data_IF_947140256700
#
_entry.id   IF_947140256700
#
_cell.length_a   1.000
_cell.length_b   1.000
_cell.length_c   1.000
_cell.angle_alpha   90.00
_cell.angle_beta   90.00
_cell.angle_gamma   90.00
#
_symmetry.space_group_name_H-M   'P 1'
#
loop_
_entity.id
_entity.type
_entity.pdbx_description
1 polymer ?
#
# COMPACT_ATOMS: atom_id res chain seq x y z
N UNK A 1 -41.60 -12.11 -7.67
CA UNK A 1 -41.23 -13.14 -6.47
C UNK A 1 -42.56 -13.85 -5.83
N UNK A 2 -42.45 -15.07 -5.13
CA UNK A 2 -43.95 -15.15 -4.94
C UNK A 2 -44.06 -15.48 -3.76
N UNK A 3 -45.42 -15.19 -3.20
CA UNK A 3 -45.81 -14.58 -2.27
C UNK A 3 -45.44 -14.93 -0.75
N UNK A 4 -45.18 -16.67 -1.26
CA UNK A 4 -44.31 -16.88 -0.36
C UNK A 4 -43.25 -17.05 0.77
N UNK A 5 -42.31 -16.08 -0.56
CA UNK A 5 -40.89 -15.70 0.23
C UNK A 5 -40.81 -14.48 0.42
N UNK A 6 -41.70 -13.75 0.46
CA UNK A 6 -41.82 -12.17 1.22
C UNK A 6 -42.19 -12.33 2.15
N UNK A 7 -43.02 -13.57 3.37
CA UNK A 7 -43.44 -13.60 4.57
C UNK A 7 -41.96 -13.82 5.13
N UNK A 8 -40.99 -14.91 4.75
CA UNK A 8 -39.70 -15.08 4.99
C UNK A 8 -39.19 -13.86 5.81
N UNK A 9 -39.17 -12.94 4.83
CA UNK A 9 -38.08 -11.98 4.51
C UNK A 9 -38.65 -10.46 5.48
N UNK A 10 -40.22 -10.77 5.62
CA UNK A 10 -40.33 -9.82 7.26
C UNK A 10 -39.75 -9.48 8.36
N UNK A 11 -39.05 -10.48 8.61
CA UNK A 11 -38.08 -10.75 10.13
C UNK A 11 -36.71 -9.46 9.62
N UNK A 12 -36.10 -10.33 8.54
CA UNK A 12 -35.02 -9.34 8.02
C UNK A 12 -35.22 -8.16 7.61
N UNK A 13 -36.43 -7.67 7.38
CA UNK A 13 -36.56 -6.60 6.77
C UNK A 13 -37.05 -5.36 8.06
N UNK A 14 -37.75 -6.19 9.01
CA UNK A 14 -37.75 -5.71 10.12
C UNK A 14 -35.94 -5.21 10.74
N UNK A 15 -34.83 -6.53 11.09
CA UNK A 15 -33.57 -6.05 11.29
C UNK A 15 -32.90 -5.36 10.25
N UNK A 16 -33.31 -4.96 9.20
CA UNK A 16 -32.63 -4.36 8.52
C UNK A 16 -31.36 -4.62 7.21
N UNK A 17 -31.36 -5.97 7.46
CA UNK A 17 -30.54 -7.13 6.64
C UNK A 17 -30.86 -7.46 5.38
N UNK A 18 -31.95 -6.45 4.54
CA UNK A 18 -32.23 -6.75 3.41
C UNK A 18 -31.40 -5.94 2.31
N UNK A 19 -31.12 -6.26 1.48
CA UNK A 19 -30.62 -5.23 0.44
C UNK A 19 -31.55 -4.56 -0.33
N UNK A 20 -31.04 -3.06 -0.89
CA UNK A 20 -31.70 -2.46 -1.35
C UNK A 20 -33.07 -2.59 -2.10
N UNK A 21 -33.19 -3.83 -3.09
CA UNK A 21 -33.67 -3.93 -4.01
C UNK A 21 -34.78 -4.85 -3.73
N UNK A 22 -34.48 -5.56 -2.38
CA UNK A 22 -35.55 -6.51 -2.08
C UNK A 22 -36.38 -5.92 -0.56
N UNK A 23 -35.78 -4.47 -0.26
CA UNK A 23 -36.19 -3.74 0.77
C UNK A 23 -37.57 -3.03 -0.33
N UNK A 24 -37.58 -2.65 -1.42
CA UNK A 24 -38.14 -1.99 -2.06
C UNK A 24 -39.19 -2.53 -2.56
N UNK A 25 -39.32 -4.21 -2.84
CA UNK A 25 -40.16 -5.16 -3.13
C UNK A 25 -41.03 -5.18 -2.63
N UNK A 26 -40.30 -5.27 -0.96
CA UNK A 26 -41.21 -5.70 0.19
C UNK A 26 -41.86 -4.38 0.98
N UNK A 27 -41.49 -3.11 0.65
CA UNK A 27 -42.22 -2.13 0.76
C UNK A 27 -43.46 -1.82 -0.19
N UNK A 28 -43.10 -2.36 -1.58
CA UNK A 28 -44.20 -2.38 -2.61
C UNK A 28 -45.70 -3.41 -2.21
N UNK A 29 -44.79 -4.64 -2.02
CA UNK A 29 -45.86 -5.73 -1.61
C UNK A 29 -46.95 -5.20 -0.36
N UNK A 30 -46.43 -4.47 0.55
CA UNK A 30 -46.90 -4.21 1.67
C UNK A 30 -47.74 -3.31 1.48
N UNK A 31 -47.69 -2.26 0.88
CA UNK A 31 -48.75 -0.96 -0.13
C UNK A 31 -50.52 -2.19 -0.26
N UNK A 32 -50.30 -3.16 -0.79
CA UNK A 32 -51.13 -3.62 -1.70
C UNK A 32 -52.06 -5.40 -0.65
N UNK A 33 -51.15 -5.51 0.57
CA UNK A 33 -51.05 -6.86 1.47
C UNK A 33 -51.60 -6.89 2.34
N UNK A 34 -52.69 -6.45 3.16
CA UNK A 34 -53.33 -6.68 4.40
C UNK A 34 -52.44 -7.41 5.46
N UNK A 35 -52.56 -9.05 4.87
CA UNK A 35 -52.26 -9.83 5.51
C UNK A 35 -50.54 -9.83 6.21
N UNK A 36 -49.48 -9.46 5.48
CA UNK A 36 -48.14 -9.40 5.33
C UNK A 36 -47.98 -7.96 6.14
N UNK A 37 -48.86 -6.95 6.35
CA UNK A 37 -48.75 -6.01 7.34
C UNK A 37 -49.44 -6.08 8.66
N UNK A 38 -50.18 -6.69 8.83
CA UNK A 38 -50.60 -7.35 9.56
C UNK A 38 -49.21 -8.35 10.66
N UNK A 39 -48.69 -9.04 9.48
CA UNK A 39 -47.83 -10.08 10.53
C UNK A 39 -46.51 -8.91 10.97
N UNK A 40 -46.28 -8.20 9.97
CA UNK A 40 -45.02 -7.01 10.30
C UNK A 40 -45.44 -6.16 11.67
N UNK A 41 -46.96 -5.68 11.76
CA UNK A 41 -46.95 -5.15 13.04
C UNK A 41 -47.10 -6.52 14.14
N UNK A 42 -47.17 -7.87 13.98
CA UNK A 42 -47.10 -8.44 15.47
C UNK A 42 -45.90 -8.38 15.79
N UNK A 43 -45.28 -8.72 14.74
CA UNK A 43 -42.94 -8.45 15.04
C UNK A 43 -43.00 -7.30 15.63
N UNK A 44 -43.24 -6.36 15.48
CA UNK A 44 -43.13 -5.13 15.70
C UNK A 44 -43.65 -5.30 17.23
N UNK A 45 -44.47 -5.42 17.30
CA UNK A 45 -45.03 -5.74 19.08
C UNK A 45 -44.68 -6.53 19.93
N UNK A 46 -44.32 -7.80 19.43
CA UNK A 46 -43.27 -8.91 19.81
C UNK A 46 -41.89 -8.18 20.23
N UNK A 47 -41.04 -7.09 19.56
CA UNK A 47 -39.83 -6.50 19.62
C UNK A 47 -39.80 -5.00 20.78
N UNK A 48 -40.96 -4.79 20.62
CA UNK A 48 -41.19 -3.49 21.81
C UNK A 48 -41.16 -4.52 23.36
N UNK A 49 -42.31 -5.63 23.07
CA UNK A 49 -42.26 -5.88 24.69
C UNK A 49 -41.06 -6.75 24.81
N UNK A 50 -39.84 -7.26 23.63
CA UNK A 50 -38.77 -7.75 24.77
C UNK A 50 -37.72 -6.66 24.96
N UNK A 51 -37.76 -5.42 24.06
CA UNK A 51 -37.48 -4.34 24.61
C UNK A 51 -37.97 -3.22 25.83
N UNK A 52 -38.64 -3.83 26.17
CA UNK A 52 -39.30 -3.46 27.94
C UNK A 52 -39.15 -5.02 29.25
N UNK A 53 -38.53 -5.47 28.62
CA UNK A 53 -37.84 -6.35 30.02
C UNK A 53 -36.71 -5.88 30.22
N UNK A 54 -36.89 -6.36 31.54
CA UNK A 54 -35.39 -5.70 32.30
C UNK A 54 -33.61 -5.90 32.04
N UNK A 55 -33.70 -4.78 32.30
CA UNK A 55 -32.06 -4.82 31.52
C UNK A 55 -31.08 -6.13 32.18
N UNK A 56 -30.84 -6.97 31.55
CA UNK A 56 -29.93 -7.68 32.80
C UNK A 56 -28.50 -7.16 32.90
N UNK A 57 -28.54 -7.04 33.70
CA UNK A 57 -26.99 -6.23 34.94
C UNK A 57 -25.96 -7.43 34.12
N UNK A 58 -25.32 -7.07 33.60
CA UNK A 58 -24.25 -8.41 32.92
C UNK A 58 -22.73 -8.21 33.75
N UNK A 59 -22.64 -9.03 34.47
CA UNK A 59 -21.41 -9.42 35.45
C UNK A 59 -20.42 -8.38 35.25
N UNK A 60 -20.10 -7.75 36.55
CA UNK A 60 -18.36 -6.66 36.27
C UNK A 60 -17.46 -7.39 35.81
N UNK A 61 -17.45 -8.38 35.54
CA UNK A 61 -16.23 -8.94 34.56
C UNK A 61 -16.60 -9.29 33.13
N UNK A 62 -18.04 -9.09 32.76
CA UNK A 62 -18.12 -9.55 31.46
C UNK A 62 -17.30 -9.46 30.05
N UNK A 63 -17.25 -7.84 30.16
CA UNK A 63 -16.71 -6.80 29.14
C UNK A 63 -15.23 -7.73 29.03
N UNK A 64 -14.41 -7.66 30.23
CA UNK A 64 -13.13 -8.03 30.27
C UNK A 64 -12.88 -9.62 29.96
N UNK A 65 -13.45 -10.28 30.11
CA UNK A 65 -13.27 -11.23 29.43
C UNK A 65 -14.15 -11.47 27.79
N UNK A 66 -14.91 -10.90 27.75
CA UNK A 66 -15.57 -11.05 26.07
C UNK A 66 -13.92 -9.96 25.45
N UNK A 67 -13.14 -9.26 25.83
CA UNK A 67 -12.54 -8.65 25.41
C UNK A 67 -11.09 -9.78 25.20
N UNK A 68 -11.01 -10.17 26.12
CA UNK A 68 -9.62 -11.44 25.85
C UNK A 68 -9.98 -12.59 25.14
N UNK A 69 -11.31 -12.86 24.37
CA UNK A 69 -11.71 -14.13 23.64
C UNK A 69 -11.72 -13.20 22.45
N UNK A 70 -12.28 -12.38 22.19
CA UNK A 70 -11.94 -11.46 21.39
C UNK A 70 -10.47 -11.41 20.63
N UNK A 71 -10.02 -11.21 21.83
CA UNK A 71 -8.35 -11.05 21.40
C UNK A 71 -7.96 -12.24 20.76
N UNK A 72 -7.92 -13.49 21.79
CA UNK A 72 -7.51 -15.06 21.38
C UNK A 72 -7.95 -15.26 20.22
N UNK A 73 -9.08 -14.91 19.43
CA UNK A 73 -9.93 -15.04 18.31
C UNK A 73 -9.42 -14.43 17.23
N UNK A 74 -9.22 -13.20 17.35
CA UNK A 74 -8.65 -12.19 16.16
C UNK A 74 -7.16 -12.43 15.63
N UNK A 75 -6.21 -13.49 16.43
CA UNK A 75 -4.85 -13.58 16.21
C UNK A 75 -4.43 -11.95 16.91
N UNK A 76 -3.18 -12.77 17.19
CA UNK A 76 -1.94 -11.57 17.50
C UNK A 76 -1.66 -10.85 16.07
N UNK A 77 -2.29 -9.45 15.83
CA UNK A 77 -1.16 -8.55 14.93
C UNK A 77 0.12 -8.92 15.04
N UNK A 78 1.26 -9.13 14.93
CA UNK A 78 2.49 -9.38 15.11
C UNK A 78 2.70 -7.49 14.44
N UNK A 79 2.67 -6.70 16.23
CA UNK A 79 2.90 -5.38 16.22
C UNK A 79 4.58 -6.08 16.63
N UNK A 80 5.35 -5.85 15.55
CA UNK A 80 6.41 -5.94 15.80
C UNK A 80 6.83 -4.87 16.56
N UNK A 81 7.65 -4.67 18.15
CA UNK A 81 8.05 -3.95 18.85
C UNK A 81 8.88 -2.82 18.43
N UNK A 82 9.96 -3.33 17.48
CA UNK A 82 11.36 -3.40 17.26
C UNK A 82 11.12 -1.63 16.50
N UNK A 83 10.38 -1.62 15.47
CA UNK A 83 10.25 0.35 14.94
C UNK A 83 10.15 1.19 15.68
N UNK A 84 9.60 0.96 17.10
CA UNK A 84 9.04 1.86 18.11
C UNK A 84 10.29 2.16 18.83
N UNK A 85 11.39 1.69 18.90
CA UNK A 85 12.39 2.64 19.35
C UNK A 85 13.70 2.47 18.95
N UNK A 86 13.79 1.93 17.59
CA UNK A 86 14.80 2.23 16.92
C UNK A 86 15.03 4.42 16.35
N UNK A 87 15.92 4.79 16.84
CA UNK A 87 16.47 6.14 16.70
C UNK A 87 16.13 6.71 15.68
N UNK A 88 15.98 7.64 15.00
CA UNK A 88 15.62 8.07 13.39
C UNK A 88 17.43 7.77 12.62
N UNK A 89 18.83 8.26 13.13
CA UNK A 89 19.60 8.21 12.96
C UNK A 89 20.07 6.94 12.59
N UNK A 90 19.80 6.06 13.48
CA UNK A 90 20.26 4.65 13.17
C UNK A 90 19.88 3.89 11.81
N UNK A 91 18.37 4.23 11.98
CA UNK A 91 17.92 4.16 10.81
C UNK A 91 18.07 4.10 9.32
N UNK A 92 18.61 5.26 9.66
CA UNK A 92 19.07 6.08 8.50
C UNK A 92 20.62 5.56 7.93
N UNK A 93 21.23 5.30 8.71
CA UNK A 93 22.60 4.75 8.80
C UNK A 93 22.89 3.40 8.43
N UNK A 94 21.93 2.31 8.69
CA UNK A 94 21.58 1.04 8.26
C UNK A 94 20.93 1.31 6.91
N UNK A 95 20.02 1.59 6.20
CA UNK A 95 19.70 2.48 5.04
C UNK A 95 20.82 2.66 3.99
N UNK A 96 21.70 3.77 4.33
CA UNK A 96 22.75 4.20 3.88
C UNK A 96 24.28 2.90 3.56
N UNK A 97 24.14 2.29 4.79
CA UNK A 97 25.13 1.06 4.46
C UNK A 97 24.53 0.07 3.19
N UNK A 98 23.29 -0.34 3.63
CA UNK A 98 22.91 -1.19 2.41
C UNK A 98 22.71 -0.74 0.84
N UNK A 99 22.42 0.68 0.71
CA UNK A 99 22.59 1.16 0.17
C UNK A 99 23.76 1.02 -1.06
N UNK A 100 25.15 1.82 -0.12
CA UNK A 100 26.48 1.25 -0.27
C UNK A 100 26.67 0.04 -0.94
N UNK A 101 26.38 -0.74 0.26
CA UNK A 101 26.98 -2.41 -0.34
C UNK A 101 26.33 -3.07 -1.17
N UNK A 102 24.89 -2.43 -1.70
CA UNK A 102 24.24 -2.64 -3.27
C UNK A 102 25.29 -2.30 -3.87
N UNK A 103 25.58 -1.26 -4.12
CA UNK A 103 26.11 -0.17 -5.35
C UNK A 103 27.46 -0.85 -5.25
N UNK A 104 28.58 -1.35 -4.35
CA UNK A 104 29.60 -1.76 -4.34
C UNK A 104 29.03 -3.24 -4.80
N UNK A 105 28.22 -4.37 -4.40
CA UNK A 105 27.59 -5.64 -4.72
C UNK A 105 27.53 -5.33 -6.59
N UNK A 106 26.85 -4.53 -6.73
CA UNK A 106 26.24 -4.65 -8.16
C UNK A 106 27.36 -4.87 -9.24
N UNK A 107 28.35 -3.86 -9.29
CA UNK A 107 29.34 -4.35 -10.71
C UNK A 107 29.87 -5.60 -10.51
N UNK A 108 30.16 -6.21 -8.96
CA UNK A 108 30.94 -7.18 -8.88
C UNK A 108 29.75 -8.59 -9.45
N UNK A 109 28.50 -8.50 -9.66
CA UNK A 109 27.83 -9.46 -10.16
C UNK A 109 27.53 -8.87 -11.53
N UNK A 110 27.27 -8.00 -12.11
CA UNK A 110 26.98 -7.77 -13.09
C UNK A 110 28.16 -7.88 -14.18
N UNK A 111 29.64 -8.10 -13.70
CA UNK A 111 30.89 -8.74 -14.40
C UNK A 111 30.76 -7.84 -15.87
N UNK A 112 31.56 -6.81 -15.54
CA UNK A 112 32.62 -6.24 -16.65
C UNK A 112 33.78 -6.97 -16.93
N UNK A 113 33.89 -7.93 -17.48
CA UNK A 113 34.73 -8.25 -17.81
C UNK A 113 35.98 -7.32 -19.06
N UNK A 114 36.72 -6.67 -19.01
CA UNK A 114 37.75 -5.78 -19.57
C UNK A 114 38.96 -5.56 -19.19
N UNK A 115 39.80 -6.32 -19.25
CA UNK A 115 40.94 -6.10 -18.28
C UNK A 115 41.68 -4.71 -18.82
N UNK A 116 41.32 -3.79 -19.11
CA UNK A 116 41.68 -2.23 -19.65
C UNK A 116 41.21 -1.02 -18.42
N UNK A 117 40.23 -1.55 -17.02
CA UNK A 117 39.42 -0.17 -16.53
C UNK A 117 40.25 0.03 -14.97
N UNK A 118 41.48 -0.71 -15.00
CA UNK A 118 42.03 -0.39 -13.71
C UNK A 118 42.15 1.13 -13.33
N UNK A 119 42.82 1.93 -13.96
CA UNK A 119 43.13 3.00 -14.16
C UNK A 119 41.91 4.14 -14.40
N UNK A 120 41.38 3.61 -15.09
CA UNK A 120 40.04 4.61 -15.48
C UNK A 120 38.92 4.85 -14.47
N UNK A 121 39.01 3.71 -13.23
CA UNK A 121 37.96 3.68 -12.57
C UNK A 121 38.05 4.51 -11.12
N UNK A 122 40.02 4.63 -10.75
CA UNK A 122 40.45 5.17 -10.08
C UNK A 122 40.84 6.90 -10.22
N UNK A 123 40.55 7.16 -11.69
CA UNK A 123 40.76 8.74 -11.33
C UNK A 123 39.09 9.47 -11.66
N UNK A 124 38.09 8.40 -12.12
CA UNK A 124 36.76 9.20 -12.05
C UNK A 124 36.53 9.01 -10.54
N UNK A 125 36.49 7.79 -9.50
CA UNK A 125 37.02 7.86 -8.14
C UNK A 125 37.25 9.02 -7.93
N UNK A 126 38.47 9.07 -8.18
CA UNK A 126 39.18 10.53 -7.27
C UNK A 126 38.13 11.54 -7.91
N UNK A 127 38.32 11.69 -8.88
CA UNK A 127 36.98 13.19 -9.13
C UNK A 127 35.82 13.23 -8.89
N UNK A 128 35.37 12.15 -8.64
CA UNK A 128 34.30 11.81 -7.67
C UNK A 128 34.26 12.17 -5.86
N UNK A 129 35.13 11.46 -5.64
CA UNK A 129 35.57 12.07 -4.47
C UNK A 129 36.54 13.30 -4.06
N UNK A 130 36.95 13.85 -4.64
CA UNK A 130 37.59 15.12 -4.92
C UNK A 130 36.70 16.47 -5.61
N UNK A 131 35.82 16.55 -5.81
CA UNK A 131 34.48 17.29 -6.17
C UNK A 131 33.85 17.51 -4.92
N UNK A 132 34.01 16.72 -3.76
CA UNK A 132 32.85 16.33 -2.57
C UNK A 132 33.98 17.69 -1.39
N UNK A 133 34.62 18.48 -2.04
CA UNK A 133 34.88 19.82 -1.34
C UNK A 133 34.62 21.19 -1.57
N UNK A 134 33.65 20.91 -3.01
CA UNK A 134 33.36 22.07 -3.42
C UNK A 134 31.87 22.07 -4.03
N UNK A 135 31.28 21.17 -4.91
CA UNK A 135 30.04 21.08 -5.41
C UNK A 135 29.44 19.77 -5.28
N UNK A 136 28.48 19.95 -4.56
CA UNK A 136 27.79 18.95 -3.89
C UNK A 136 26.72 18.14 -5.26
N UNK A 137 26.63 17.12 -5.29
CA UNK A 137 25.81 16.16 -6.07
C UNK A 137 24.39 16.23 -6.19
N UNK A 138 23.65 17.26 -4.98
CA UNK A 138 22.62 17.35 -4.81
C UNK A 138 21.82 19.09 -5.79
N UNK A 139 22.86 19.41 -6.39
CA UNK A 139 22.50 20.66 -7.07
C UNK A 139 21.75 19.85 -8.57
N UNK A 140 20.81 20.37 -8.43
CA UNK A 140 20.13 20.18 -10.05
C UNK A 140 21.12 20.21 -11.39
N UNK A 141 21.17 21.41 -11.79
CA UNK A 141 22.52 21.61 -12.57
C UNK A 141 23.96 20.71 -12.92
N UNK A 142 23.88 20.12 -11.78
CA UNK A 142 25.14 19.44 -11.86
C UNK A 142 24.38 17.98 -12.53
N UNK A 143 22.97 17.85 -11.98
CA UNK A 143 22.75 16.72 -12.61
C UNK A 143 22.63 16.32 -14.17
N UNK A 144 21.96 17.63 -14.56
CA UNK A 144 21.87 17.88 -16.51
C UNK A 144 23.15 17.78 -16.78
N UNK A 145 25.26 18.19 -16.55
CA UNK A 145 25.57 18.46 -16.82
C UNK A 145 26.36 16.76 -16.62
N UNK A 146 25.87 16.19 -15.55
CA UNK A 146 25.93 14.53 -15.35
C UNK A 146 25.52 13.93 -16.87
N UNK A 147 24.08 13.88 -17.01
CA UNK A 147 23.59 13.65 -18.28
C UNK A 147 23.90 14.15 -19.51
N UNK A 148 24.13 14.98 -19.62
CA UNK A 148 24.92 15.68 -21.21
C UNK A 148 26.18 15.15 -20.99
N UNK A 149 27.37 15.10 -20.45
CA UNK A 149 28.09 14.23 -20.43
C UNK A 149 28.32 12.68 -21.27
N UNK A 150 27.44 11.81 -19.72
CA UNK A 150 26.92 10.81 -20.39
C UNK A 150 26.94 10.42 -21.51
N UNK A 151 26.11 11.34 -22.20
CA UNK A 151 25.83 10.92 -23.63
C UNK A 151 26.64 11.05 -24.82
N UNK A 152 27.03 12.04 -24.39
CA UNK A 152 28.93 12.70 -25.25
C UNK A 152 29.65 11.48 -25.81
N UNK A 153 29.68 10.78 -23.75
CA UNK A 153 30.61 9.44 -23.89
C UNK A 153 30.29 8.26 -24.90
N UNK A 154 28.30 8.04 -25.03
CA UNK A 154 28.23 6.89 -25.58
C UNK A 154 27.80 7.66 -27.06
N UNK A 155 27.83 8.63 -27.49
CA UNK A 155 27.74 8.80 -29.20
C UNK A 155 29.15 8.96 -30.03
N UNK A 156 30.51 8.80 -28.72
CA UNK A 156 31.70 8.62 -28.97
C UNK A 156 31.93 7.36 -29.33
N UNK A 157 31.32 6.37 -28.33
CA UNK A 157 31.49 5.13 -28.48
C UNK A 157 30.82 4.46 -29.81
N UNK A 158 29.92 5.03 -29.96
CA UNK A 158 29.28 4.63 -31.30
C UNK A 158 29.38 5.08 -32.81
N UNK A 159 29.98 5.99 -33.12
CA UNK A 159 30.71 6.58 -34.09
C UNK A 159 32.00 5.47 -34.17
N UNK A 160 32.79 5.19 -33.28
CA UNK A 160 34.01 4.31 -33.18
C UNK A 160 33.50 3.12 -33.43
N UNK A 161 32.48 2.00 -33.41
CA UNK A 161 31.90 0.84 -33.52
C UNK A 161 31.57 0.61 -35.00
N UNK A 162 30.46 1.81 -35.65
CA UNK A 162 30.07 1.45 -37.09
C UNK A 162 30.02 2.69 -38.16
N UNK A 163 31.06 3.61 -38.05
CA UNK A 163 31.15 4.16 -39.04
C UNK A 163 30.19 5.34 -39.88
N UNK A 164 29.26 5.27 -39.16
CA UNK A 164 28.17 6.06 -39.28
C UNK A 164 27.56 7.75 -38.66
N UNK A 165 27.27 8.42 -39.26
CA UNK A 165 26.85 9.27 -38.59
C UNK A 165 25.78 9.11 -37.53
N UNK A 166 26.24 9.67 -35.74
CA UNK A 166 25.09 9.97 -35.46
C UNK A 166 23.94 10.51 -35.57
N UNK A 167 23.07 9.93 -35.57
CA UNK A 167 21.76 10.08 -36.04
C UNK A 167 20.73 11.15 -34.83
N UNK A 168 21.51 11.74 -33.56
CA UNK A 168 21.34 12.08 -32.49
C UNK A 168 21.03 13.71 -32.77
N UNK A 169 21.09 13.90 -33.86
CA UNK A 169 20.66 15.07 -34.68
C UNK A 169 21.30 16.60 -33.14
N UNK A 170 22.38 16.37 -32.94
CA UNK A 170 22.53 17.46 -31.71
C UNK A 170 24.52 17.35 -31.89
N UNK A 171 25.01 16.78 -32.47
CA UNK A 171 26.69 16.56 -33.31
C UNK A 171 26.65 17.31 -33.98
N UNK A 172 27.39 18.39 -34.07
CA UNK A 172 27.66 19.50 -34.92
C UNK A 172 27.00 21.12 -34.83
N UNK A 173 26.41 21.49 -33.84
CA UNK A 173 26.69 23.02 -33.14
C UNK A 173 27.41 23.04 -32.09
#
# INVERSE_FOLDING_TARGET
MEPKNIKQKLSAYLDSELSARERQLIEEHLKNCVPCRETLSLFSKQNELLKNCETIEVSSGFRARLKTRLKEKTGKKLELPVFKWIPVPIACAVVVVLFVCFSIITPYTYGITSVDTENKYTDLFKKQLFCFSAKSIIAPLNFIDFYNNYYQVLCECSQKKNGAACTCGGCGK
#
